data_IF_260714843631
#
_entry.id   IF_260714843631
#
_cell.length_a   1.000
_cell.length_b   1.000
_cell.length_c   1.000
_cell.angle_alpha   90.00
_cell.angle_beta   90.00
_cell.angle_gamma   90.00
#
_symmetry.space_group_name_H-M   'P 1'
#
loop_
_entity.id
_entity.type
_entity.pdbx_description
1 polymer ?
#
# COMPACT_ATOMS: atom_id res chain seq x y z
N UNK A 1 -34.58 -8.01 13.61
CA UNK A 1 -33.22 -8.40 12.56
C UNK A 1 -32.43 -6.77 11.55
N UNK A 2 -31.53 -7.43 12.04
CA UNK A 2 -30.31 -6.23 12.23
C UNK A 2 -29.68 -6.17 10.37
N UNK A 3 -30.24 -5.51 9.90
CA UNK A 3 -30.05 -5.16 8.00
C UNK A 3 -28.64 -4.66 8.27
N UNK A 4 -27.68 -5.20 8.12
CA UNK A 4 -26.42 -4.43 7.90
C UNK A 4 -26.52 -3.49 6.58
N UNK A 5 -25.56 -2.04 6.23
CA UNK A 5 -26.09 -1.62 5.35
C UNK A 5 -24.73 -2.25 4.46
N UNK A 6 -25.25 -3.03 3.25
CA UNK A 6 -24.40 -3.05 2.36
C UNK A 6 -24.15 -1.82 1.52
N UNK A 7 -23.17 -1.21 1.92
CA UNK A 7 -22.53 -0.20 1.66
C UNK A 7 -22.62 -0.79 0.00
N UNK A 8 -22.29 0.00 -1.07
CA UNK A 8 -22.56 -0.28 -2.61
C UNK A 8 -20.26 -0.58 -2.24
N UNK A 9 -20.28 -2.23 -2.26
CA UNK A 9 -18.55 -1.95 -2.23
C UNK A 9 -18.36 -1.24 -3.34
N UNK A 10 -17.36 0.04 -3.31
CA UNK A 10 -16.93 0.75 -4.04
C UNK A 10 -16.01 0.10 -5.08
N UNK A 11 -16.46 -0.55 -5.99
CA UNK A 11 -15.89 -1.64 -6.92
C UNK A 11 -15.13 -0.77 -7.77
N UNK A 12 -14.76 0.47 -7.96
CA UNK A 12 -13.87 1.74 -8.76
C UNK A 12 -13.45 2.63 -7.74
N UNK A 13 -13.51 3.20 -6.50
CA UNK A 13 -12.48 3.58 -5.82
C UNK A 13 -10.99 2.64 -5.55
N UNK A 14 -10.50 2.97 -6.48
CA UNK A 14 -9.03 2.76 -6.68
C UNK A 14 -8.52 2.91 -5.31
N UNK A 15 -7.83 1.73 -4.77
CA UNK A 15 -7.79 1.59 -3.65
C UNK A 15 -6.20 3.15 -3.51
N UNK A 16 -6.34 3.95 -2.77
CA UNK A 16 -5.96 5.04 -1.98
C UNK A 16 -4.77 4.23 -1.42
N UNK A 17 -3.77 4.61 -1.50
CA UNK A 17 -2.63 4.22 -0.98
C UNK A 17 -2.55 5.48 0.19
N UNK A 18 -3.07 4.66 1.87
CA UNK A 18 -2.70 5.53 3.11
C UNK A 18 -1.99 5.66 3.46
N UNK A 19 -1.08 6.78 3.59
CA UNK A 19 0.61 6.40 3.37
C UNK A 19 1.06 5.58 4.72
N UNK A 20 -0.03 5.76 6.20
CA UNK A 20 0.96 5.14 7.39
C UNK A 20 0.66 3.94 7.50
N UNK A 21 -0.42 3.64 6.63
CA UNK A 21 -1.08 2.06 6.40
C UNK A 21 0.24 1.31 5.40
N UNK A 22 0.81 2.06 4.85
CA UNK A 22 1.94 1.41 4.03
C UNK A 22 3.14 1.43 5.13
N UNK A 23 3.25 1.94 6.05
CA UNK A 23 4.76 2.05 7.24
C UNK A 23 4.61 0.53 7.75
N UNK A 24 3.09 1.47 8.61
CA UNK A 24 2.40 -0.14 9.70
C UNK A 24 2.68 -1.71 9.00
N UNK A 25 2.22 -1.93 7.91
CA UNK A 25 1.95 -2.72 7.01
C UNK A 25 3.52 -3.51 6.50
N UNK A 26 4.38 -2.46 6.36
CA UNK A 26 6.04 -2.60 6.16
C UNK A 26 7.02 -2.82 7.46
N UNK A 27 6.03 -2.24 8.65
CA UNK A 27 7.29 -2.85 9.91
C UNK A 27 6.61 -4.14 10.17
N UNK A 28 5.60 -4.31 10.37
CA UNK A 28 4.49 -5.51 10.89
C UNK A 28 5.76 -6.93 9.95
N UNK A 29 5.93 -6.62 8.38
CA UNK A 29 6.67 -7.93 7.75
C UNK A 29 8.27 -7.11 7.95
N UNK A 30 8.87 -6.76 9.38
CA UNK A 30 9.87 -6.36 9.45
C UNK A 30 10.65 -6.36 8.61
N UNK A 31 10.19 -5.32 7.26
CA UNK A 31 11.06 -4.95 6.47
C UNK A 31 11.33 -3.24 6.72
N UNK A 32 12.68 -2.53 6.09
CA UNK A 32 13.28 -1.61 6.15
C UNK A 32 12.80 -1.00 4.48
N UNK A 33 12.97 0.65 4.33
CA UNK A 33 12.25 0.70 3.25
C UNK A 33 13.35 0.00 1.71
N UNK A 34 14.03 0.12 1.58
CA UNK A 34 15.37 -0.60 0.97
C UNK A 34 14.92 -1.67 0.81
N UNK A 35 14.68 -2.64 1.54
CA UNK A 35 14.23 -4.10 1.50
C UNK A 35 12.94 -4.47 0.82
N UNK A 36 11.81 -3.17 0.65
CA UNK A 36 10.92 -3.76 0.31
C UNK A 36 10.72 -2.89 -1.10
N UNK A 37 11.92 -2.25 -1.30
CA UNK A 37 11.80 -1.47 -2.37
C UNK A 37 12.81 -2.39 -3.43
N UNK A 38 13.83 -3.23 -3.29
CA UNK A 38 14.23 -4.26 -3.60
C UNK A 38 13.17 -5.62 -3.69
N UNK A 39 12.23 -5.63 -2.97
CA UNK A 39 11.27 -7.03 -3.61
C UNK A 39 10.08 -6.50 -4.44
N UNK A 40 9.81 -5.31 -4.65
CA UNK A 40 8.95 -4.35 -5.39
C UNK A 40 9.37 -4.07 -6.47
N UNK A 41 10.63 -4.14 -6.62
CA UNK A 41 11.18 -3.40 -8.00
C UNK A 41 11.60 -2.14 -8.14
N UNK A 42 11.85 -1.43 -6.89
CA UNK A 42 11.79 -0.05 -7.41
C UNK A 42 13.06 0.54 -6.65
N UNK A 43 13.06 1.81 -7.02
CA UNK A 43 14.09 2.88 -5.87
C UNK A 43 13.43 2.78 -4.60
N UNK A 44 14.54 3.15 -3.55
CA UNK A 44 13.89 3.18 -1.99
C UNK A 44 13.31 4.45 -2.07
N UNK A 45 13.60 5.68 -2.90
CA UNK A 45 13.20 7.17 -2.52
C UNK A 45 11.59 6.70 -3.34
N UNK A 46 11.27 6.16 -4.16
CA UNK A 46 10.05 5.64 -3.98
C UNK A 46 9.22 5.17 -3.10
N UNK A 47 9.56 4.35 -2.50
CA UNK A 47 8.92 3.91 -0.75
C UNK A 47 8.74 5.18 -0.31
N UNK A 48 10.04 5.82 -0.13
CA UNK A 48 9.87 7.22 0.90
C UNK A 48 8.88 8.15 0.44
N UNK A 49 8.32 8.03 -1.18
CA UNK A 49 7.65 9.17 -1.27
C UNK A 49 6.01 8.35 -1.07
N UNK A 50 6.07 7.58 -1.21
CA UNK A 50 4.45 6.90 -1.09
C UNK A 50 3.99 6.98 0.41
N UNK A 51 5.10 6.78 1.39
CA UNK A 51 4.83 6.07 2.83
C UNK A 51 4.70 7.76 3.35
N UNK A 52 5.18 8.84 2.38
CA UNK A 52 4.91 10.54 2.96
C UNK A 52 3.62 10.86 2.05
N UNK A 53 2.99 9.78 1.10
CA UNK A 53 2.41 10.81 0.24
C UNK A 53 2.11 11.69 -0.71
N UNK A 54 3.46 11.67 -1.35
CA UNK A 54 4.59 12.77 -2.13
C UNK A 54 3.74 12.43 -3.06
N UNK A 55 3.98 10.73 -3.56
CA UNK A 55 3.35 9.73 -4.78
C UNK A 55 3.02 8.95 -4.30
N UNK A 56 2.04 8.56 -5.32
CA UNK A 56 0.93 7.53 -5.51
C UNK A 56 2.03 5.98 -6.48
N UNK A 57 2.06 5.03 -6.23
CA UNK A 57 2.49 4.36 -6.74
C UNK A 57 1.87 3.73 -7.84
N UNK A 58 1.99 3.34 -8.64
CA UNK A 58 1.61 2.78 -10.10
C UNK A 58 0.68 1.60 -9.98
N UNK A 59 -0.32 0.93 -10.32
CA UNK A 59 -1.11 0.26 -10.32
C UNK A 59 -0.34 -1.37 -9.97
N UNK A 60 0.19 -1.50 -10.76
CA UNK A 60 1.30 -2.77 -10.77
C UNK A 60 2.38 -2.65 -9.46
N UNK A 61 2.96 -1.50 -9.22
CA UNK A 61 3.39 -1.85 -7.71
C UNK A 61 2.50 -1.56 -6.59
N UNK A 62 1.65 -1.20 -6.65
CA UNK A 62 0.83 -1.19 -5.60
C UNK A 62 0.05 -2.39 -5.21
N UNK A 63 0.04 -3.30 -6.66
CA UNK A 63 -0.45 -4.90 -6.26
C UNK A 63 0.91 -5.37 -5.23
N UNK A 64 2.29 -5.26 -6.18
CA UNK A 64 3.43 -5.69 -5.68
C UNK A 64 3.78 -5.46 -4.42
N UNK A 65 3.38 -4.45 -3.91
CA UNK A 65 3.53 -3.75 -2.25
C UNK A 65 2.17 -4.67 -1.68
N UNK A 66 1.50 -5.01 -2.36
CA UNK A 66 0.52 -5.34 -1.26
C UNK A 66 0.65 -7.06 -0.93
N UNK A 67 1.58 -7.68 -1.69
CA UNK A 67 2.07 -8.73 -1.58
C UNK A 67 3.20 -9.28 -1.07
N UNK A 68 3.94 -8.57 -0.96
CA UNK A 68 4.78 -8.75 -0.16
C UNK A 68 4.93 -8.30 1.60
N UNK A 69 3.47 -7.60 1.97
CA UNK A 69 3.20 -6.67 3.10
C UNK A 69 1.93 -7.74 3.82
N UNK A 70 1.46 -8.76 3.35
CA UNK A 70 0.55 -9.66 3.89
C UNK A 70 0.99 -10.46 4.61
#
# INVERSE_FOLDING_TARGET
MFAFPTTPRDESSGWRLTPAKLVDARTAALLNQSELAALVGVRRQAILSYEQGVKSPEPETMAAIAKEQT
#
